data_IF_662702348948
#
_entry.id   IF_662702348948
#
_cell.length_a   1.000
_cell.length_b   1.000
_cell.length_c   1.000
_cell.angle_alpha   90.00
_cell.angle_beta   90.00
_cell.angle_gamma   90.00
#
_symmetry.space_group_name_H-M   'P 1'
#
loop_
_entity.id
_entity.type
_entity.pdbx_description
1 polymer ?
#
# COMPACT_ATOMS: atom_id res chain seq x y z
N UNK A 1 2.85 -17.81 11.65
CA UNK A 1 2.25 -16.74 10.75
C UNK A 1 2.43 -15.45 11.93
N UNK A 2 2.67 -14.50 11.40
CA UNK A 2 3.23 -13.61 11.58
C UNK A 2 2.08 -12.56 12.34
N UNK A 3 2.30 -11.36 13.26
CA UNK A 3 1.33 -10.68 14.25
C UNK A 3 0.56 -10.46 13.03
N UNK A 4 -0.26 -9.96 13.21
CA UNK A 4 -2.01 -9.25 11.92
C UNK A 4 -1.27 -7.86 12.42
N UNK A 5 -1.46 -7.25 11.47
CA UNK A 5 -1.14 -6.11 10.83
C UNK A 5 -2.76 -4.94 10.74
N UNK A 6 -2.96 -3.98 11.37
CA UNK A 6 -4.18 -3.42 10.94
C UNK A 6 -3.32 -1.72 10.04
N UNK A 7 -4.30 -1.67 9.31
CA UNK A 7 -4.15 -0.20 8.30
C UNK A 7 -5.82 0.65 8.00
N UNK A 8 -5.83 1.62 8.59
CA UNK A 8 -7.55 2.42 8.66
C UNK A 8 -6.97 3.46 7.09
N UNK A 9 -8.00 2.75 6.38
CA UNK A 9 -8.20 3.52 5.05
C UNK A 9 -9.77 4.12 5.16
N UNK A 10 -9.97 5.73 5.10
CA UNK A 10 -10.92 6.00 4.48
C UNK A 10 -10.80 6.52 2.97
N UNK A 11 -12.20 6.28 2.77
CA UNK A 11 -12.71 6.21 0.93
C UNK A 11 -12.70 7.66 0.62
N UNK A 12 -12.07 8.63 -0.29
CA UNK A 12 -12.74 9.43 -0.88
C UNK A 12 -13.48 9.60 -2.18
N UNK A 13 -14.03 10.91 -2.33
CA UNK A 13 -14.58 10.74 -4.13
C UNK A 13 -13.61 9.79 -5.47
N UNK A 14 -12.22 10.01 -5.14
CA UNK A 14 -11.35 10.32 -5.73
C UNK A 14 -11.38 8.15 -6.08
N UNK A 15 -11.55 7.64 -4.83
CA UNK A 15 -11.74 6.12 -4.35
C UNK A 15 -12.88 5.41 -5.75
N UNK A 16 -13.89 6.19 -5.37
CA UNK A 16 -14.95 5.74 -6.23
C UNK A 16 -15.21 5.98 -7.49
N UNK A 17 -15.93 5.13 -8.41
CA UNK A 17 -16.37 5.20 -9.70
C UNK A 17 -18.02 5.57 -10.01
N UNK A 18 -18.27 5.63 -11.05
CA UNK A 18 -19.88 5.66 -11.90
C UNK A 18 -20.64 4.95 -10.95
N UNK A 19 -20.36 3.65 -10.74
CA UNK A 19 -21.14 2.66 -9.83
C UNK A 19 -21.15 3.37 -8.33
N UNK A 20 -20.66 3.56 -7.51
CA UNK A 20 -20.44 4.74 -6.66
C UNK A 20 -20.09 3.29 -5.40
N UNK A 21 -19.35 2.67 -6.00
CA UNK A 21 -17.88 1.74 -5.07
C UNK A 21 -16.83 2.12 -5.62
N UNK A 22 -16.03 1.55 -4.48
CA UNK A 22 -14.75 1.46 -4.74
C UNK A 22 -14.31 1.51 -5.98
N UNK A 23 -13.26 1.44 -7.13
CA UNK A 23 -13.21 1.05 -8.24
C UNK A 23 -11.86 -0.07 -8.16
N UNK A 24 -12.14 -0.92 -8.09
CA UNK A 24 -11.05 -2.39 -7.74
C UNK A 24 -9.85 -2.03 -7.50
N UNK A 25 -9.03 -1.62 -8.60
CA UNK A 25 -7.74 -1.86 -8.32
C UNK A 25 -6.98 -0.65 -7.08
N UNK A 26 -8.04 0.03 -6.91
CA UNK A 26 -7.93 1.40 -5.60
C UNK A 26 -7.23 -0.04 -4.67
N UNK A 27 -8.39 -0.96 -4.37
CA UNK A 27 -7.30 -1.89 -3.43
C UNK A 27 -5.53 -2.07 -2.95
N UNK A 28 -5.64 -2.83 -4.47
CA UNK A 28 -3.92 -2.96 -4.95
C UNK A 28 -2.73 -1.55 -3.93
N UNK A 29 -3.73 -0.15 -4.19
CA UNK A 29 -3.08 0.86 -3.62
C UNK A 29 -3.05 0.62 -2.31
N UNK A 30 -4.19 0.15 -1.25
CA UNK A 30 -4.27 0.58 -0.20
C UNK A 30 -3.49 -0.98 0.70
N UNK A 31 -3.19 -1.94 -0.18
CA UNK A 31 -2.65 -2.97 -0.10
C UNK A 31 -0.96 -2.07 0.32
N UNK A 32 -0.31 -1.60 -0.43
CA UNK A 32 0.78 -0.91 -0.80
C UNK A 32 0.89 -0.25 0.34
N UNK A 33 0.10 0.68 0.71
CA UNK A 33 0.35 1.33 2.04
C UNK A 33 0.11 0.65 3.29
N UNK A 34 -0.36 -0.30 3.21
CA UNK A 34 -0.49 -1.02 4.98
C UNK A 34 1.34 -2.10 4.93
N UNK A 35 1.92 -1.93 3.52
CA UNK A 35 3.18 -2.67 3.52
C UNK A 35 4.03 -1.93 4.02
N UNK A 36 3.71 -0.77 3.44
CA UNK A 36 4.49 0.52 4.29
C UNK A 36 4.76 0.33 5.39
N UNK A 37 3.59 0.69 5.54
CA UNK A 37 3.32 1.18 7.35
C UNK A 37 3.87 -0.13 7.75
N UNK A 38 3.89 -1.57 7.71
CA UNK A 38 4.46 -3.27 8.26
C UNK A 38 6.18 -2.79 8.37
N UNK A 39 6.45 -2.41 7.28
CA UNK A 39 7.86 -2.31 6.88
C UNK A 39 8.34 -1.24 7.68
N UNK A 40 7.62 0.46 7.23
CA UNK A 40 8.30 1.42 8.23
C UNK A 40 8.98 2.01 6.22
N UNK A 41 8.31 2.94 6.13
CA UNK A 41 8.16 3.88 4.88
C UNK A 41 9.67 4.48 5.04
N UNK A 42 9.69 5.13 6.28
CA UNK A 42 11.40 5.67 6.27
C UNK A 42 12.52 4.89 6.03
N UNK A 43 12.49 3.47 6.37
CA UNK A 43 13.58 2.32 6.07
C UNK A 43 13.13 2.41 4.76
N UNK A 44 12.23 2.19 3.80
CA UNK A 44 11.93 1.88 2.25
C UNK A 44 12.74 3.05 1.66
N UNK A 45 12.25 4.12 1.79
CA UNK A 45 13.41 5.46 1.50
C UNK A 45 14.72 5.28 1.49
N UNK A 46 15.76 5.01 2.89
CA UNK A 46 16.72 5.16 2.63
C UNK A 46 17.51 4.25 2.25
N UNK A 47 16.58 2.76 2.35
CA UNK A 47 17.00 1.48 1.27
C UNK A 47 16.79 1.78 0.17
N UNK A 48 16.43 2.28 -0.40
CA UNK A 48 16.36 3.33 -1.85
C UNK A 48 17.39 4.05 -1.85
N UNK A 49 17.54 5.10 -1.18
CA UNK A 49 18.52 5.85 -1.65
C UNK A 49 20.19 5.63 -1.29
N UNK A 50 20.06 4.62 -0.09
CA UNK A 50 21.48 4.87 -0.13
C UNK A 50 21.88 3.14 -0.53
N UNK A 51 21.30 1.67 -1.20
CA UNK A 51 21.05 0.64 -1.41
C UNK A 51 21.03 0.91 -3.17
N UNK A 52 19.90 1.57 -3.25
CA UNK A 52 19.20 1.31 -4.86
C UNK A 52 18.29 0.01 -4.72
N UNK A 53 17.86 -0.42 -3.69
CA UNK A 53 16.76 -2.07 -3.34
C UNK A 53 15.52 -1.44 -3.26
N UNK A 54 14.57 -1.97 -3.65
CA UNK A 54 13.00 -1.78 -3.28
C UNK A 54 12.84 -3.04 -3.82
N UNK A 55 11.16 -3.15 -3.41
CA UNK A 55 10.55 -4.39 -3.35
C UNK A 55 9.64 -4.06 -4.85
N UNK A 56 9.25 -5.40 -5.67
CA UNK A 56 8.01 -5.65 -6.33
C UNK A 56 7.33 -6.46 -6.15
N UNK A 57 5.84 -6.29 -6.19
CA UNK A 57 5.06 -7.25 -6.11
C UNK A 57 5.08 -7.81 -7.68
N UNK A 58 5.43 -9.09 -7.36
CA UNK A 58 4.96 -9.97 -8.76
C UNK A 58 3.85 -10.83 -9.25
N UNK A 59 3.39 -11.28 -7.91
CA UNK A 59 1.88 -11.42 -8.48
C UNK A 59 1.01 -10.65 -7.44
N UNK A 60 -0.31 -10.48 -7.77
CA UNK A 60 -1.45 -10.13 -7.15
C UNK A 60 -2.44 -11.08 -7.55
#
# INVERSE_FOLDING_TARGET
>A
MSQIYHHTVQIYYEDTDHSGVVYHPNFLKYFERAREHVIDSDKLATLWQEKGLGFAVYKA
#
